data_IF_126913638846
#
_entry.id   IF_126913638846
#
_cell.length_a   1.000
_cell.length_b   1.000
_cell.length_c   1.000
_cell.angle_alpha   90.00
_cell.angle_beta   90.00
_cell.angle_gamma   90.00
#
_symmetry.space_group_name_H-M   'P 1'
#
loop_
_entity.id
_entity.type
_entity.pdbx_description
1 polymer ?
#
# COMPACT_ATOMS: atom_id res chain seq x y z
N UNK A 1 -7.85 -19.87 -8.88
CA UNK A 1 -6.56 -19.15 -9.27
C UNK A 1 -6.47 -17.95 -8.38
N UNK A 2 -5.44 -18.03 -7.64
CA UNK A 2 -4.64 -17.32 -6.77
C UNK A 2 -4.47 -16.15 -7.05
N UNK A 3 -5.10 -15.16 -7.11
CA UNK A 3 -4.55 -13.55 -7.38
C UNK A 3 -3.37 -13.14 -6.72
N UNK A 4 -2.31 -13.08 -6.80
CA UNK A 4 -1.48 -12.29 -6.19
C UNK A 4 -1.46 -11.10 -6.12
N UNK A 5 -1.86 -10.15 -4.88
CA UNK A 5 -2.20 -8.69 -5.26
C UNK A 5 -0.43 -8.17 -4.99
N UNK A 6 -0.07 -7.94 -6.00
CA UNK A 6 0.64 -6.93 -6.32
C UNK A 6 1.05 -5.87 -6.21
N UNK A 7 0.64 -4.76 -5.17
CA UNK A 7 0.58 -3.24 -5.23
C UNK A 7 1.85 -3.00 -6.57
N UNK A 8 1.28 -2.41 -7.36
CA UNK A 8 2.07 -2.42 -8.37
C UNK A 8 1.91 -1.17 -8.55
N UNK A 9 2.91 -0.04 -8.19
CA UNK A 9 2.69 1.05 -8.44
C UNK A 9 2.72 1.59 -10.36
N UNK A 10 1.59 3.30 -10.14
CA UNK A 10 1.89 3.70 -11.70
C UNK A 10 2.86 3.81 -12.56
N UNK A 11 3.95 4.20 -11.67
CA UNK A 11 5.07 4.25 -12.26
C UNK A 11 5.46 3.05 -12.67
N UNK A 12 5.68 2.09 -12.10
CA UNK A 12 6.41 0.72 -12.46
C UNK A 12 5.35 0.36 -13.30
N UNK A 13 3.90 0.22 -13.11
CA UNK A 13 3.67 -0.38 -14.10
C UNK A 13 3.85 0.08 -15.60
N UNK A 14 3.77 1.79 -15.63
CA UNK A 14 4.12 2.11 -17.15
C UNK A 14 5.65 1.57 -17.83
N UNK A 15 6.51 1.81 -16.76
CA UNK A 15 7.58 1.77 -17.27
C UNK A 15 7.55 0.14 -17.76
N UNK A 16 7.09 -0.98 -16.48
CA UNK A 16 7.66 -1.75 -17.08
C UNK A 16 7.09 -2.81 -18.79
N UNK A 17 5.59 -2.05 -18.54
CA UNK A 17 4.98 -2.62 -19.86
C UNK A 17 5.37 -1.46 -21.23
N UNK A 18 6.00 -0.62 -20.76
CA UNK A 18 6.48 -0.05 -21.96
C UNK A 18 7.64 -0.57 -23.21
N UNK A 19 8.76 -0.38 -22.25
CA UNK A 19 10.00 -1.70 -22.03
C UNK A 19 9.49 -3.12 -23.00
N UNK A 20 8.28 -3.97 -22.10
CA UNK A 20 7.86 -4.76 -22.84
C UNK A 20 6.97 -4.72 -24.25
N UNK A 21 6.91 -3.61 -23.91
CA UNK A 21 6.09 -3.20 -25.84
C UNK A 21 7.28 -2.78 -26.71
N UNK A 22 8.50 -2.34 -26.30
CA UNK A 22 9.82 -1.99 -26.86
C UNK A 22 9.76 -0.57 -27.53
N UNK A 23 8.97 0.47 -26.95
CA UNK A 23 8.59 1.74 -26.65
C UNK A 23 9.38 2.23 -26.15
N UNK A 24 9.98 3.56 -26.73
CA UNK A 24 10.22 5.03 -26.09
C UNK A 24 9.19 5.99 -25.48
N UNK A 25 9.65 6.30 -24.74
CA UNK A 25 9.04 7.08 -24.74
C UNK A 25 8.16 8.46 -24.82
N UNK A 26 8.70 8.60 -26.16
CA UNK A 26 8.52 9.36 -27.13
C UNK A 26 7.15 8.58 -27.98
N UNK A 27 7.46 7.73 -28.33
CA UNK A 27 6.41 6.43 -28.79
C UNK A 27 5.45 7.03 -28.40
N UNK A 28 5.41 6.13 -27.26
CA UNK A 28 4.26 6.11 -26.46
C UNK A 28 3.15 7.19 -25.97
N UNK A 29 4.12 8.70 -26.14
CA UNK A 29 3.69 9.84 -25.86
C UNK A 29 2.51 10.27 -26.68
N UNK A 30 3.21 10.16 -28.13
CA UNK A 30 2.55 10.03 -29.29
C UNK A 30 1.57 8.85 -29.61
N UNK A 31 1.77 8.32 -29.66
CA UNK A 31 0.68 6.88 -29.35
C UNK A 31 -0.28 7.58 -28.45
N UNK A 32 -0.71 7.96 -26.92
CA UNK A 32 -1.32 7.66 -25.98
C UNK A 32 -1.92 9.15 -25.96
N UNK A 33 -1.60 10.09 -26.97
CA UNK A 33 -1.87 11.35 -27.53
C UNK A 33 -1.31 12.27 -25.83
N UNK A 34 0.24 12.54 -25.52
CA UNK A 34 0.07 12.90 -24.42
C UNK A 34 1.76 13.61 -24.63
N UNK A 35 2.35 14.28 -24.23
CA UNK A 35 3.93 14.67 -24.21
C UNK A 35 5.01 14.07 -23.45
N UNK A 36 5.95 13.45 -24.00
CA UNK A 36 7.14 13.00 -23.42
C UNK A 36 7.73 12.99 -22.09
N UNK A 37 7.67 14.98 -21.34
CA UNK A 37 7.72 14.91 -20.28
C UNK A 37 6.41 14.41 -19.62
N UNK A 38 5.52 14.43 -19.73
CA UNK A 38 4.55 13.82 -18.97
C UNK A 38 4.65 12.08 -18.35
N UNK A 39 4.72 11.71 -19.62
CA UNK A 39 5.08 9.75 -19.44
C UNK A 39 6.37 9.87 -18.31
N UNK A 40 7.55 11.05 -18.61
CA UNK A 40 8.62 10.63 -17.69
C UNK A 40 8.27 11.29 -16.65
N UNK A 41 7.50 11.83 -15.98
CA UNK A 41 7.65 12.40 -14.88
C UNK A 41 6.37 11.10 -14.30
N UNK A 42 5.64 10.45 -14.81
CA UNK A 42 4.51 9.40 -14.17
C UNK A 42 5.87 8.51 -14.23
N UNK A 43 6.84 7.69 -15.06
CA UNK A 43 7.58 6.94 -15.16
C UNK A 43 8.79 6.83 -13.24
N UNK A 44 8.93 8.05 -13.13
CA UNK A 44 9.94 8.77 -12.17
C UNK A 44 8.84 8.57 -10.95
N UNK A 45 7.62 8.80 -11.39
CA UNK A 45 6.68 8.92 -9.92
C UNK A 45 6.71 10.25 -9.07
N UNK A 46 7.30 11.08 -10.19
CA UNK A 46 7.11 12.44 -9.68
C UNK A 46 5.70 13.41 -9.71
N UNK A 47 4.50 12.43 -10.71
CA UNK A 47 3.80 12.97 -10.98
C UNK A 47 2.64 11.32 -11.16
N UNK A 48 1.64 11.17 -10.34
CA UNK A 48 0.61 9.87 -11.16
C UNK A 48 -0.29 10.35 -11.80
N UNK A 49 -0.94 9.24 -12.74
CA UNK A 49 -1.68 9.79 -13.91
C UNK A 49 -2.83 9.54 -13.06
N UNK A 50 -4.00 10.23 -13.66
CA UNK A 50 -5.40 10.37 -13.47
C UNK A 50 -5.68 8.61 -13.90
N UNK A 51 -7.02 8.09 -13.69
CA UNK A 51 -7.19 6.58 -14.20
C UNK A 51 -7.48 6.50 -15.97
N UNK A 52 -8.24 7.55 -16.32
CA UNK A 52 -9.01 7.74 -17.79
C UNK A 52 -7.28 7.93 -18.49
N UNK A 53 -6.30 8.70 -18.13
CA UNK A 53 -4.71 8.31 -18.73
C UNK A 53 -4.41 7.62 -18.43
N UNK A 54 -3.71 6.82 -17.30
CA UNK A 54 -3.61 5.42 -17.34
C UNK A 54 -3.91 4.36 -18.27
N UNK A 55 -5.58 4.54 -18.39
CA UNK A 55 -6.06 3.69 -19.27
C UNK A 55 -5.52 3.52 -20.64
N UNK A 56 -5.60 4.97 -21.72
CA UNK A 56 -5.06 5.25 -22.45
C UNK A 56 -3.33 4.64 -22.50
N UNK A 57 -2.53 5.21 -21.83
CA UNK A 57 -1.06 4.81 -21.79
C UNK A 57 -1.08 3.71 -22.18
N UNK A 58 -1.95 2.74 -21.28
CA UNK A 58 -1.74 0.98 -21.32
C UNK A 58 -2.17 0.41 -22.39
N UNK A 59 -3.55 0.70 -23.17
CA UNK A 59 -4.13 0.76 -24.29
C UNK A 59 -2.95 0.84 -25.57
N UNK A 60 -2.13 2.31 -25.28
CA UNK A 60 -1.44 2.73 -26.38
C UNK A 60 -0.01 1.85 -26.67
N UNK A 61 0.14 0.97 -25.50
CA UNK A 61 1.17 -0.27 -25.46
C UNK A 61 0.73 -1.11 -26.02
N UNK A 62 -0.79 -2.35 -25.93
CA UNK A 62 -1.46 -2.85 -26.35
C UNK A 62 -1.90 -3.62 -25.06
N UNK A 63 -2.10 -3.40 -23.90
CA UNK A 63 -2.24 -3.42 -22.86
C UNK A 63 -3.89 -3.36 -21.82
N UNK A 64 -4.42 -4.15 -21.50
CA UNK A 64 -5.74 -3.45 -20.86
C UNK A 64 -5.37 -3.10 -19.24
N UNK A 65 -6.70 -1.90 -19.01
CA UNK A 65 -6.95 -1.80 -17.81
C UNK A 65 -8.10 -2.05 -17.20
N UNK A 66 -7.67 -2.84 -16.15
CA UNK A 66 -8.74 -3.80 -15.54
C UNK A 66 -9.00 -3.44 -13.92
N UNK A 67 -10.03 -3.02 -13.62
CA UNK A 67 -10.33 -2.02 -11.93
C UNK A 67 -11.28 -2.44 -11.78
N UNK A 68 -10.78 -3.44 -10.31
CA UNK A 68 -12.10 -4.29 -9.62
C UNK A 68 -12.30 -3.40 -8.25
N UNK A 69 -13.31 -2.79 -7.75
CA UNK A 69 -13.40 -2.53 -6.47
C UNK A 69 -14.40 -3.46 -5.97
N UNK A 70 -13.48 -4.85 -5.18
CA UNK A 70 -13.57 -5.54 -4.04
C UNK A 70 -14.93 -4.75 -3.18
N UNK A 71 -15.54 -5.08 -2.39
CA UNK A 71 -15.98 -4.56 -1.13
C UNK A 71 -15.25 -4.10 -0.15
N UNK A 72 -14.71 -3.34 0.19
CA UNK A 72 -13.70 -2.97 1.18
C UNK A 72 -14.56 -4.13 2.29
N UNK A 73 -13.78 -4.45 3.07
CA UNK A 73 -14.22 -5.65 4.52
C UNK A 73 -15.14 -4.02 4.95
N UNK A 74 -16.12 -4.91 5.44
CA UNK A 74 -16.91 -4.33 6.49
C UNK A 74 -16.48 -3.44 7.10
N UNK A 75 -15.85 -1.75 7.07
CA UNK A 75 -15.53 -1.21 8.21
C UNK A 75 -16.11 -1.59 9.35
N UNK A 76 -15.41 -2.79 10.24
CA UNK A 76 -16.16 -2.71 12.01
C UNK A 76 -15.83 -1.58 12.10
N UNK A 77 -17.10 -0.85 13.11
CA UNK A 77 -16.97 0.55 13.38
C UNK A 77 -16.43 -0.06 14.64
N UNK A 78 -15.27 -0.34 14.96
CA UNK A 78 -14.59 -0.87 16.21
C UNK A 78 -14.52 -0.11 16.96
N UNK A 79 -15.36 0.51 17.84
CA UNK A 79 -15.02 1.86 18.79
C UNK A 79 -14.52 1.22 20.39
N UNK A 80 -13.03 0.97 20.11
CA UNK A 80 -12.50 0.59 21.37
C UNK A 80 -11.75 1.68 21.78
N UNK A 81 -11.23 1.98 23.23
CA UNK A 81 -10.89 3.60 23.45
C UNK A 81 -9.00 3.35 22.81
N UNK A 82 -8.88 1.79 22.30
CA UNK A 82 -7.31 1.84 21.71
C UNK A 82 -7.52 2.17 19.93
N UNK A 83 -8.71 2.00 19.35
CA UNK A 83 -8.91 2.22 18.07
C UNK A 83 -9.39 3.67 17.70
N UNK A 84 -9.87 3.99 18.91
CA UNK A 84 -10.10 5.78 18.74
C UNK A 84 -8.77 6.45 19.15
N UNK A 85 -7.75 6.05 19.71
CA UNK A 85 -6.53 6.50 19.74
C UNK A 85 -5.47 6.88 18.69
N UNK A 86 -5.60 5.22 18.24
CA UNK A 86 -4.90 5.10 16.74
C UNK A 86 -5.32 6.25 15.39
N UNK A 87 -7.09 6.03 15.77
CA UNK A 87 -7.21 6.63 15.06
C UNK A 87 -7.00 8.90 14.84
N UNK A 88 -6.87 9.16 16.48
CA UNK A 88 -6.49 10.26 16.58
C UNK A 88 -4.90 10.40 16.06
N UNK A 89 -4.00 9.72 16.21
CA UNK A 89 -2.64 9.62 16.10
C UNK A 89 -2.43 9.39 14.52
N UNK A 90 -3.33 8.85 13.63
CA UNK A 90 -3.05 8.30 12.38
C UNK A 90 -1.85 8.95 11.51
N UNK A 91 -2.48 10.25 11.35
CA UNK A 91 -1.51 11.04 10.62
C UNK A 91 -0.01 11.07 10.96
N UNK A 92 0.28 11.06 12.35
CA UNK A 92 1.52 10.99 12.79
C UNK A 92 1.86 9.07 12.49
N UNK A 93 1.20 8.37 13.06
CA UNK A 93 1.52 7.12 12.07
C UNK A 93 1.63 7.00 10.85
N UNK A 94 0.80 7.66 9.82
CA UNK A 94 1.45 7.64 8.41
C UNK A 94 2.95 8.31 7.98
N UNK A 95 2.82 9.36 8.77
CA UNK A 95 4.18 10.01 8.46
C UNK A 95 5.26 9.06 8.46
N UNK A 96 5.55 8.54 10.27
CA UNK A 96 6.36 7.59 10.59
C UNK A 96 6.77 6.56 9.45
N UNK A 97 5.60 5.70 9.01
CA UNK A 97 5.50 4.31 7.94
C UNK A 97 6.18 5.30 7.05
N UNK A 98 5.61 6.33 6.23
CA UNK A 98 6.36 7.05 5.21
C UNK A 98 7.53 7.35 5.41
N UNK A 99 8.30 7.75 6.20
CA UNK A 99 9.43 8.31 6.51
C UNK A 99 10.27 6.60 6.26
N UNK A 100 9.98 5.57 6.36
CA UNK A 100 10.44 4.76 6.39
C UNK A 100 10.16 3.68 4.99
N UNK A 101 9.67 4.16 3.96
CA UNK A 101 9.03 3.75 3.02
C UNK A 101 8.02 2.98 2.50
N UNK A 102 7.59 2.71 3.85
CA UNK A 102 6.10 2.01 3.99
C UNK A 102 5.04 2.86 4.12
N UNK A 103 3.65 2.07 3.63
CA UNK A 103 1.98 2.73 3.13
C UNK A 103 1.57 1.94 3.06
N UNK A 104 -0.15 2.29 3.08
CA UNK A 104 -1.15 1.51 3.35
C UNK A 104 -1.10 1.17 4.45
N UNK A 105 -0.87 1.69 5.76
CA UNK A 105 -1.16 1.24 7.29
C UNK A 105 -2.42 0.65 7.73
N UNK A 106 -2.66 -0.73 7.90
CA UNK A 106 -3.64 -1.33 8.25
C UNK A 106 -3.99 -1.66 10.11
N UNK A 107 -4.60 -1.78 10.63
CA UNK A 107 -4.80 -2.51 12.50
C UNK A 107 -5.27 -3.75 11.85
N UNK A 108 -4.85 -4.74 12.34
CA UNK A 108 -5.28 -5.55 12.46
C UNK A 108 -5.54 -6.66 13.86
N UNK A 109 -5.60 -8.05 14.13
CA UNK A 109 -5.41 -8.96 15.31
C UNK A 109 -6.92 -8.50 16.02
N UNK A 110 -6.45 -8.51 17.25
CA UNK A 110 -7.25 -7.95 18.46
C UNK A 110 -8.03 -6.81 18.36
N UNK A 111 -6.91 -5.67 18.39
CA UNK A 111 -7.49 -4.40 17.92
C UNK A 111 -8.26 -4.30 16.83
N UNK A 112 -8.16 -4.62 15.73
CA UNK A 112 -9.11 -5.10 14.64
C UNK A 112 -10.41 -4.82 14.79
N UNK A 113 -11.00 -6.44 15.65
CA UNK A 113 -11.60 -7.50 16.12
C UNK A 113 -13.25 -6.70 17.29
N UNK A 114 -12.14 -5.77 17.80
CA UNK A 114 -12.36 -5.05 19.21
C UNK A 114 -12.42 -6.40 20.38
N UNK A 115 -11.80 -7.18 20.47
CA UNK A 115 -11.13 -7.74 21.33
C UNK A 115 -9.95 -7.51 22.04
N UNK A 116 -9.59 -6.25 21.87
CA UNK A 116 -8.52 -6.25 23.03
C UNK A 116 -8.30 -5.65 23.83
N UNK A 117 -7.66 -6.53 25.09
CA UNK A 117 -7.77 -6.40 26.46
C UNK A 117 -6.28 -5.03 26.98
N UNK A 118 -6.16 -5.36 28.11
CA UNK A 118 -5.23 -4.74 28.55
C UNK A 118 -3.47 -5.04 28.49
N UNK A 119 -3.68 -6.01 28.01
CA UNK A 119 -2.22 -7.03 27.92
C UNK A 119 -1.57 -7.01 26.31
N UNK A 120 -2.90 -6.39 25.35
CA UNK A 120 -2.58 -6.35 23.96
C UNK A 120 -1.70 -5.64 23.65
N UNK A 121 -1.17 -6.26 22.24
CA UNK A 121 -0.25 -5.11 21.68
C UNK A 121 -1.30 -4.30 20.40
N UNK A 122 -0.45 -3.23 19.68
CA UNK A 122 -0.99 -3.41 18.54
C UNK A 122 -0.57 -3.74 17.33
N UNK A 123 -1.16 -4.85 16.29
CA UNK A 123 -0.50 -5.12 15.26
C UNK A 123 -0.97 -4.37 14.12
N UNK A 124 0.36 -3.89 13.44
CA UNK A 124 -0.14 -2.91 12.19
C UNK A 124 0.07 -4.05 10.88
N UNK A 125 -0.37 -3.61 9.87
CA UNK A 125 0.00 -3.84 8.44
C UNK A 125 0.43 -3.12 7.40
N UNK A 126 1.24 -2.79 7.17
CA UNK A 126 2.09 -1.85 6.29
C UNK A 126 2.09 -2.76 4.66
N UNK A 127 2.50 -2.06 3.82
CA UNK A 127 2.81 -1.75 1.84
C UNK A 127 4.28 -1.44 2.22
N UNK A 128 5.25 -2.51 2.47
CA UNK A 128 6.61 -2.40 1.91
C UNK A 128 7.36 -2.97 1.24
N UNK A 129 7.84 -2.66 0.26
CA UNK A 129 9.10 -3.40 -0.34
C UNK A 129 10.11 -4.03 0.22
N UNK A 130 9.97 -5.03 0.84
CA UNK A 130 10.81 -6.10 1.70
C UNK A 130 11.95 -6.63 0.71
N UNK A 131 12.12 -6.74 -0.75
CA UNK A 131 13.03 -6.81 -1.28
C UNK A 131 14.15 -5.75 -1.41
N UNK A 132 13.60 -4.86 -1.67
CA UNK A 132 14.06 -3.69 -1.79
C UNK A 132 14.97 -2.98 -0.65
N UNK A 133 14.47 -2.94 0.28
CA UNK A 133 14.57 -2.44 1.80
C UNK A 133 15.42 -3.19 3.07
N UNK A 134 14.58 -4.33 3.06
CA UNK A 134 15.17 -5.00 3.63
C UNK A 134 14.21 -5.37 5.03
N UNK A 135 14.30 -6.10 6.09
CA UNK A 135 12.88 -6.29 7.30
C UNK A 135 13.26 -4.99 8.41
N UNK A 136 14.75 -4.36 8.38
CA UNK A 136 14.97 -3.58 9.08
C UNK A 136 14.36 -1.80 9.14
N UNK A 137 13.64 -1.67 8.23
CA UNK A 137 12.81 -0.41 8.58
C UNK A 137 11.61 -0.83 9.39
N UNK A 138 11.36 -1.99 9.46
CA UNK A 138 10.18 -2.87 10.77
C UNK A 138 10.16 -2.77 11.44
N UNK A 139 11.28 -3.24 12.39
CA UNK A 139 11.56 -2.74 13.56
C UNK A 139 11.75 -1.22 13.84
N UNK A 140 12.54 -0.50 12.92
CA UNK A 140 12.54 1.13 13.09
C UNK A 140 11.08 1.78 13.62
N UNK A 141 10.31 1.47 12.91
CA UNK A 141 9.09 1.48 12.52
C UNK A 141 7.99 1.17 13.88
N UNK A 142 8.50 0.39 14.19
CA UNK A 142 7.84 -0.48 15.21
C UNK A 142 8.15 0.53 16.76
N UNK A 143 9.39 0.29 17.04
CA UNK A 143 9.96 1.10 17.97
C UNK A 143 9.72 2.62 18.19
N UNK A 144 9.36 3.38 16.96
CA UNK A 144 9.02 4.83 16.98
C UNK A 144 7.54 5.04 17.30
N UNK A 145 6.81 4.04 16.72
CA UNK A 145 5.58 4.09 16.80
C UNK A 145 4.99 3.75 18.35
N UNK A 146 5.89 2.51 19.20
CA UNK A 146 5.56 2.46 20.07
C UNK A 146 5.95 3.81 21.42
N UNK A 147 6.89 4.08 21.03
CA UNK A 147 7.20 5.58 21.62
C UNK A 147 6.24 6.81 21.65
N UNK A 148 5.76 6.48 20.61
CA UNK A 148 4.55 7.53 19.87
C UNK A 148 3.43 7.42 20.72
N UNK A 149 2.90 6.00 20.92
CA UNK A 149 1.31 5.35 20.94
C UNK A 149 1.65 4.97 22.72
N UNK A 150 2.80 4.98 23.38
CA UNK A 150 2.91 4.81 24.50
C UNK A 150 2.60 3.25 24.81
N UNK A 151 2.57 2.37 24.35
CA UNK A 151 2.59 1.07 23.87
C UNK A 151 3.04 -0.16 22.79
N UNK A 152 2.80 -1.28 23.09
CA UNK A 152 3.84 -2.03 22.24
C UNK A 152 2.92 -2.13 21.00
N UNK A 153 3.95 -2.37 20.12
CA UNK A 153 3.37 -1.77 18.43
C UNK A 153 4.23 -2.80 17.47
N UNK A 154 3.48 -4.04 16.89
CA UNK A 154 4.36 -4.95 16.17
C UNK A 154 3.88 -4.53 14.74
N UNK A 155 4.61 -4.87 14.04
CA UNK A 155 4.72 -4.10 12.12
C UNK A 155 5.54 -5.26 11.35
N UNK A 156 4.00 -5.59 10.43
CA UNK A 156 3.89 -7.12 9.86
C UNK A 156 3.53 -6.98 8.23
N UNK A 157 4.78 -6.89 7.29
CA UNK A 157 4.78 -6.43 5.67
C UNK A 157 3.49 -7.01 5.36
N UNK A 158 2.65 -6.50 4.52
CA UNK A 158 1.18 -7.49 4.30
C UNK A 158 2.11 -8.11 3.17
N UNK A 159 2.89 -8.08 2.36
CA UNK A 159 3.21 -9.04 1.26
C UNK A 159 4.06 -10.07 1.53
N UNK A 160 4.25 -10.67 2.74
CA UNK A 160 5.51 -11.15 3.20
C UNK A 160 4.99 -12.25 4.43
N UNK A 161 3.67 -12.32 4.36
CA UNK A 161 3.02 -12.70 5.29
C UNK A 161 2.58 -14.30 4.77
N UNK A 162 2.79 -15.67 5.85
CA UNK A 162 2.39 -16.69 5.11
C UNK A 162 1.17 -16.84 4.55
N UNK A 163 0.85 -17.62 3.67
CA UNK A 163 -0.77 -17.28 2.75
C UNK A 163 -1.39 -17.83 3.48
N UNK A 164 -1.64 -18.26 4.68
CA UNK A 164 -2.63 -18.96 5.40
C UNK A 164 -3.21 -17.62 6.67
N UNK A 165 -1.95 -16.84 7.40
CA UNK A 165 -1.69 -15.47 7.83
C UNK A 165 -2.44 -14.28 6.90
N UNK A 166 -2.04 -14.07 5.86
CA UNK A 166 -1.99 -13.30 5.33
C UNK A 166 -3.76 -13.04 4.62
N UNK A 167 -4.45 -13.98 4.19
CA UNK A 167 -5.83 -14.39 3.91
C UNK A 167 -6.72 -13.85 5.09
N UNK A 168 -6.43 -14.25 6.64
CA UNK A 168 -7.40 -13.77 7.54
C UNK A 168 -6.70 -12.84 7.84
N UNK A 169 -5.34 -11.90 7.94
CA UNK A 169 -5.17 -10.61 8.52
C UNK A 169 -5.61 -9.69 7.60
N UNK A 170 -5.40 -9.58 6.24
CA UNK A 170 -6.24 -8.58 5.37
C UNK A 170 -7.79 -9.17 5.32
N UNK A 171 -8.60 -9.79 5.70
CA UNK A 171 -9.79 -9.97 5.76
C UNK A 171 -10.37 -9.35 6.80
N UNK A 172 -9.90 -9.35 8.07
CA UNK A 172 -9.99 -8.36 9.10
C UNK A 172 -9.26 -6.93 9.33
N UNK A 173 -8.68 -6.75 8.23
CA UNK A 173 -7.81 -5.27 8.52
C UNK A 173 -8.36 -4.20 7.98
N UNK A 174 -8.22 -3.55 9.47
CA UNK A 174 -9.17 -2.07 9.42
C UNK A 174 -8.14 -1.00 8.93
N UNK A 175 -8.69 -0.07 8.12
CA UNK A 175 -7.21 0.97 7.38
C UNK A 175 -7.27 2.04 8.51
N UNK A 176 -6.24 2.65 8.81
CA UNK A 176 -6.06 3.68 9.49
C UNK A 176 -5.86 5.13 8.42
#
# INVERSE_FOLDING_TARGET
MTGVLCTVDAATLIRTTRERAGLSQLELARRAGTSQPAVSRYESGVSSPAVDTLDRLLAAMGARLELRADEAPRRLDVRTPRMARLRAHRDAIRRVTHRYGASNVRVFGSVARGEDGAESDVDLLVDLDVRRRGLLPLGAIADELSALLGERVDVAPAGALAPHVAESALAEAVPL
#
